data_IF_821328919980
#
_entry.id   IF_821328919980
#
_cell.length_a   1.000
_cell.length_b   1.000
_cell.length_c   1.000
_cell.angle_alpha   90.00
_cell.angle_beta   90.00
_cell.angle_gamma   90.00
#
_symmetry.space_group_name_H-M   'P 1'
#
loop_
_entity.id
_entity.type
_entity.pdbx_description
1 polymer ?
#
# COMPACT_ATOMS: atom_id res chain seq x y z
N UNK A 1 -4.79 28.12 4.60
CA UNK A 1 -4.14 26.77 4.58
C UNK A 1 -4.69 25.78 3.98
N UNK A 2 -3.66 24.92 2.32
CA UNK A 2 -3.95 24.40 1.56
C UNK A 2 -4.42 22.89 2.51
N UNK A 3 -6.22 22.71 2.70
CA UNK A 3 -6.57 21.54 2.37
C UNK A 3 -6.90 19.87 1.41
N UNK A 4 -6.55 20.99 0.23
CA UNK A 4 -7.04 20.34 -0.81
C UNK A 4 -5.96 19.48 -1.38
N UNK A 5 -6.53 18.33 -1.11
CA UNK A 5 -5.88 16.18 -1.94
C UNK A 5 -7.32 15.75 -2.17
N UNK A 6 -6.09 14.39 -2.98
CA UNK A 6 -7.18 13.83 -3.44
C UNK A 6 -6.68 12.21 -2.04
N UNK A 7 -7.32 11.62 -1.62
CA UNK A 7 -7.38 10.84 -1.25
C UNK A 7 -7.36 9.19 -2.27
N UNK A 8 -6.86 8.21 -2.38
CA UNK A 8 -6.93 7.09 -2.91
C UNK A 8 -6.58 5.82 -2.43
N UNK A 9 -7.44 4.88 -3.01
CA UNK A 9 -7.57 3.63 -2.73
C UNK A 9 -7.67 2.59 -3.78
N UNK A 10 -7.39 1.34 -3.59
CA UNK A 10 -7.30 0.35 -4.73
C UNK A 10 -7.86 -1.11 -4.23
N UNK A 11 -8.45 -1.83 -5.21
CA UNK A 11 -8.59 -3.49 -4.81
C UNK A 11 -7.80 -4.11 -5.99
N UNK A 12 -7.53 -5.47 -5.75
CA UNK A 12 -6.95 -5.92 -6.82
C UNK A 12 -7.42 -7.63 -6.63
N UNK A 13 -7.68 -8.19 -7.38
CA UNK A 13 -8.40 -9.19 -7.73
C UNK A 13 -7.27 -10.57 -7.42
N UNK A 14 -6.13 -10.35 -7.41
CA UNK A 14 -5.25 -11.28 -7.24
C UNK A 14 -4.28 -10.95 -6.05
N UNK A 15 -3.35 -11.58 -5.89
CA UNK A 15 -1.96 -11.59 -5.17
C UNK A 15 -0.76 -10.27 -5.85
N UNK A 16 -1.43 -10.51 -7.45
CA UNK A 16 -0.54 -9.51 -8.39
C UNK A 16 -0.82 -8.09 -7.75
N UNK A 17 -0.12 -7.15 -7.63
CA UNK A 17 -0.71 -6.07 -7.37
C UNK A 17 -0.89 -5.18 -8.33
N UNK A 18 -0.48 -5.53 -9.83
CA UNK A 18 -0.83 -5.11 -10.92
C UNK A 18 -2.22 -5.19 -11.26
N UNK A 19 -3.21 -6.31 -10.86
CA UNK A 19 -4.43 -6.64 -10.76
C UNK A 19 -5.59 -6.03 -10.64
N UNK A 20 -5.47 -4.45 -10.54
CA UNK A 20 -6.55 -3.23 -9.98
C UNK A 20 -7.73 -3.80 -10.63
N UNK A 21 -8.64 -3.71 -9.93
CA UNK A 21 -9.71 -4.27 -10.57
C UNK A 21 -11.04 -3.29 -9.58
N UNK A 22 -10.65 -2.01 -9.00
CA UNK A 22 -11.23 -1.30 -8.17
C UNK A 22 -10.24 0.07 -8.12
N UNK A 23 -10.83 1.18 -8.65
CA UNK A 23 -9.97 2.53 -7.64
C UNK A 23 -10.91 3.44 -7.58
N UNK A 24 -10.72 3.94 -6.04
CA UNK A 24 -11.25 5.37 -5.51
C UNK A 24 -10.44 6.57 -5.16
N UNK A 25 -11.39 7.64 -5.61
CA UNK A 25 -11.04 8.76 -5.68
C UNK A 25 -11.82 9.85 -4.83
N UNK A 26 -11.21 10.60 -3.58
CA UNK A 26 -11.94 11.44 -2.86
C UNK A 26 -11.65 12.49 -2.78
N UNK A 27 -11.84 13.71 -3.70
CA UNK A 27 -11.18 15.24 -3.15
C UNK A 27 -11.85 15.50 -1.99
N UNK A 28 -10.65 16.22 -1.62
CA UNK A 28 -11.17 16.55 -0.12
C UNK A 28 -10.92 18.20 -1.05
N UNK A 29 -11.43 19.44 -0.24
CA UNK A 29 -11.34 20.78 -0.41
C UNK A 29 -11.79 21.38 0.59
N UNK A 30 -10.86 21.99 1.40
CA UNK A 30 -11.39 23.38 2.65
C UNK A 30 -11.62 22.30 3.65
N UNK A 31 -11.15 21.01 3.44
CA UNK A 31 -11.59 19.86 4.66
C UNK A 31 -12.88 19.66 5.07
N UNK A 32 -12.95 19.02 3.39
CA UNK A 32 -14.60 18.45 3.41
C UNK A 32 -14.79 18.10 2.62
N UNK A 33 -15.32 16.67 1.76
CA UNK A 33 -15.31 15.37 0.85
C UNK A 33 -16.24 17.06 -0.47
N UNK A 34 -15.41 17.00 -1.32
CA UNK A 34 -16.14 17.98 -2.45
C UNK A 34 -16.53 16.82 -3.36
N UNK A 35 -15.78 15.72 -3.84
CA UNK A 35 -15.87 14.91 -4.56
C UNK A 35 -15.67 13.59 -4.90
N UNK A 36 -16.42 12.73 -5.12
CA UNK A 36 -15.93 11.22 -5.00
C UNK A 36 -16.09 10.54 -6.46
N UNK A 37 -15.16 9.97 -7.04
CA UNK A 37 -15.16 8.75 -8.46
C UNK A 37 -14.89 7.42 -7.41
N UNK A 38 -15.67 6.30 -8.14
CA UNK A 38 -15.85 4.62 -7.81
C UNK A 38 -15.61 4.42 -9.25
N UNK A 39 -14.24 3.78 -9.54
CA UNK A 39 -13.70 2.92 -10.85
C UNK A 39 -13.55 1.75 -10.52
N UNK A 40 -15.40 1.15 -11.29
CA UNK A 40 -14.57 -0.67 -11.95
C UNK A 40 -13.81 -0.92 -13.03
N UNK A 41 -12.52 -1.50 -12.54
CA UNK A 41 -11.78 -1.79 -13.70
C UNK A 41 -11.86 -3.39 -14.00
N UNK A 42 -11.45 -3.64 -15.49
CA UNK A 42 -11.22 -5.36 -15.90
C UNK A 42 -10.17 -5.11 -15.54
N UNK A 43 -8.83 -6.10 -14.98
CA UNK A 43 -7.71 -6.26 -14.27
C UNK A 43 -7.18 -7.07 -15.94
N UNK A 44 -7.92 -7.89 -16.77
CA UNK A 44 -8.03 -9.00 -17.48
C UNK A 44 -6.65 -9.70 -16.90
N UNK A 45 -7.29 -10.37 -15.75
CA UNK A 45 -6.75 -11.85 -15.22
C UNK A 45 -7.77 -12.39 -14.04
N UNK A 46 -7.14 -13.26 -13.82
CA UNK A 46 -8.21 -14.39 -13.15
C UNK A 46 -8.36 -13.78 -11.44
N UNK A 47 -9.20 -14.08 -10.85
CA UNK A 47 -9.49 -13.59 -9.56
C UNK A 47 -9.72 -14.82 -8.79
N UNK A 48 -8.83 -14.14 -7.62
CA UNK A 48 -8.83 -14.83 -6.07
C UNK A 48 -9.77 -14.94 -4.89
N UNK A 49 -10.66 -16.31 -4.87
CA UNK A 49 -11.55 -16.16 -3.85
C UNK A 49 -10.97 -15.74 -2.64
N UNK A 50 -10.23 -15.27 -2.49
CA UNK A 50 -9.90 -14.45 -1.06
C UNK A 50 -10.08 -13.70 -0.78
N UNK A 51 -9.62 -12.59 -2.39
CA UNK A 51 -9.41 -10.99 -2.70
C UNK A 51 -11.38 -10.73 -2.85
N UNK A 52 -12.01 -11.91 -3.57
CA UNK A 52 -13.41 -11.62 -3.72
C UNK A 52 -14.49 -11.66 -2.63
N UNK A 53 -13.84 -12.15 -1.73
CA UNK A 53 -14.34 -12.58 -0.15
C UNK A 53 -14.05 -10.98 0.10
N UNK A 54 -13.36 -10.49 0.43
CA UNK A 54 -12.80 -9.12 0.93
C UNK A 54 -13.61 -7.96 0.37
N UNK A 55 -13.91 -7.91 -0.89
CA UNK A 55 -14.26 -6.62 -1.60
C UNK A 55 -15.23 -6.83 -2.30
N UNK A 56 -15.52 -8.24 -2.46
CA UNK A 56 -16.91 -8.85 -2.84
C UNK A 56 -17.17 -8.10 -4.62
N UNK A 57 -15.94 -8.02 -5.22
CA UNK A 57 -15.38 -7.66 -6.71
C UNK A 57 -15.33 -9.14 -7.72
N UNK A 58 -16.44 -9.35 -8.89
CA UNK A 58 -16.36 -10.68 -8.98
C UNK A 58 -16.01 -10.37 -10.63
N UNK A 59 -15.75 -11.16 -10.92
CA UNK A 59 -14.95 -10.80 -12.46
C UNK A 59 -16.45 -10.70 -13.71
N UNK A 60 -17.44 -11.35 -13.28
CA UNK A 60 -18.43 -10.66 -13.93
C UNK A 60 -19.02 -9.09 -13.41
N UNK A 61 -18.56 -8.66 -12.23
CA UNK A 61 -18.94 -7.28 -12.31
C UNK A 61 -17.88 -6.51 -13.27
N UNK A 62 -16.51 -6.71 -13.25
CA UNK A 62 -15.62 -6.24 -14.15
C UNK A 62 -15.94 -6.41 -15.41
N UNK A 63 -16.44 -7.10 -16.20
CA UNK A 63 -16.89 -7.52 -16.99
C UNK A 63 -17.40 -6.51 -18.52
N UNK A 64 -16.56 -6.15 -19.34
CA UNK A 64 -16.75 -4.47 -20.11
C UNK A 64 -16.30 -3.42 -19.42
N UNK A 65 -16.10 -3.35 -18.52
CA UNK A 65 -15.12 -2.27 -18.11
C UNK A 65 -13.81 -1.43 -18.59
N UNK A 66 -13.66 -0.61 -18.14
CA UNK A 66 -12.41 -0.41 -19.10
C UNK A 66 -11.07 -0.73 -18.34
N UNK A 67 -9.85 -1.44 -18.56
CA UNK A 67 -8.61 -1.59 -18.24
C UNK A 67 -8.09 -0.50 -18.21
N UNK A 68 -6.88 -0.89 -17.20
CA UNK A 68 -5.82 0.21 -16.90
C UNK A 68 -5.14 0.79 -17.87
N UNK A 69 -4.99 0.45 -19.11
CA UNK A 69 -4.58 0.63 -20.39
C UNK A 69 -5.50 2.19 -20.35
N UNK A 70 -6.87 2.55 -20.26
CA UNK A 70 -7.79 3.38 -20.46
C UNK A 70 -7.50 4.24 -19.01
N UNK A 71 -8.21 3.90 -17.44
CA UNK A 71 -8.22 4.29 -16.81
C UNK A 71 -6.66 5.48 -16.20
N UNK A 72 -5.81 4.76 -16.59
CA UNK A 72 -4.22 5.37 -15.71
C UNK A 72 -4.05 6.83 -16.62
N UNK A 73 -4.73 7.03 -18.18
CA UNK A 73 -4.54 7.84 -18.67
C UNK A 73 -5.31 8.92 -18.27
N UNK A 74 -6.54 8.82 -17.81
CA UNK A 74 -7.23 9.95 -17.68
C UNK A 74 -7.27 10.49 -16.05
N UNK A 75 -6.75 9.61 -15.12
CA UNK A 75 -6.66 9.89 -13.63
C UNK A 75 -5.50 10.44 -13.64
N UNK A 76 -4.32 10.57 -14.39
CA UNK A 76 -3.23 10.84 -14.53
C UNK A 76 -3.08 12.42 -15.20
N UNK A 77 -4.16 12.63 -15.76
CA UNK A 77 -4.34 14.46 -16.02
C UNK A 77 -5.05 15.27 -15.15
N UNK A 78 -5.63 14.21 -14.28
CA UNK A 78 -6.93 14.85 -13.04
C UNK A 78 -5.54 15.03 -11.87
N UNK A 79 -4.78 14.57 -12.10
CA UNK A 79 -4.32 14.42 -10.91
C UNK A 79 -2.58 15.11 -10.91
N UNK A 80 -2.21 15.77 -11.74
CA UNK A 80 -1.14 16.42 -11.91
C UNK A 80 -0.76 17.25 -11.16
N UNK A 81 0.66 16.91 -10.40
CA UNK A 81 0.67 18.49 -9.46
C UNK A 81 -0.14 18.17 -7.73
N UNK A 82 -1.52 16.78 -8.44
CA UNK A 82 -1.91 16.85 -6.44
C UNK A 82 -0.91 16.06 -5.94
N UNK A 83 -1.43 16.09 -4.51
CA UNK A 83 -1.30 15.76 -2.99
C UNK A 83 -2.13 14.28 -3.13
N UNK A 84 -1.51 13.31 -3.37
CA UNK A 84 -1.73 11.91 -2.81
C UNK A 84 -2.80 11.64 -1.91
N UNK A 85 -3.44 10.98 -0.41
CA UNK A 85 -3.22 10.75 0.16
C UNK A 85 -3.80 9.52 0.08
N UNK A 86 -2.94 8.28 0.69
CA UNK A 86 -3.15 6.80 1.01
C UNK A 86 -3.00 6.43 2.39
N UNK A 87 -3.50 5.03 2.65
CA UNK A 87 -3.32 4.20 4.09
C UNK A 87 -2.28 3.55 4.08
N UNK A 88 -1.70 2.90 2.74
CA UNK A 88 -0.28 2.39 3.13
C UNK A 88 0.84 1.64 1.66
N UNK A 89 1.56 1.85 2.00
CA UNK A 89 2.85 1.84 0.62
C UNK A 89 1.49 0.65 -0.84
N UNK A 90 0.98 -0.27 0.10
CA UNK A 90 0.45 -0.75 -1.19
C UNK A 90 -0.49 0.10 -2.54
N UNK A 91 -0.92 0.94 -2.15
CA UNK A 91 -2.21 1.85 -3.71
C UNK A 91 -0.84 2.50 -4.49
N UNK A 92 0.46 3.31 -3.75
CA UNK A 92 1.11 3.48 -4.69
C UNK A 92 1.89 2.77 -5.87
N UNK A 93 2.15 1.53 -4.94
CA UNK A 93 2.86 0.29 -5.59
C UNK A 93 2.37 -0.34 -6.21
N UNK A 94 0.94 -0.59 -6.26
CA UNK A 94 -0.06 -1.07 -7.04
C UNK A 94 -0.40 -0.14 -8.53
N UNK A 95 -0.19 0.95 -8.49
CA UNK A 95 -0.66 2.01 -9.59
C UNK A 95 0.42 1.57 -10.55
N UNK A 96 1.71 1.81 -9.80
CA UNK A 96 2.98 1.75 -10.49
C UNK A 96 3.04 0.53 -11.16
N UNK A 97 2.50 -0.49 -10.55
CA UNK A 97 2.41 -1.61 -11.50
C UNK A 97 1.85 -2.38 -12.17
N UNK A 98 0.85 -1.49 -12.57
CA UNK A 98 -0.29 -1.19 -13.33
C UNK A 98 0.10 -0.60 -14.20
N UNK A 99 0.78 0.32 -13.97
CA UNK A 99 1.08 0.89 -15.56
C UNK A 99 2.30 0.89 -16.14
N UNK A 100 3.00 -0.02 -15.50
CA UNK A 100 4.33 -1.24 -15.54
C UNK A 100 3.75 -2.16 -17.05
N UNK A 101 2.99 -2.99 -16.20
CA UNK A 101 2.13 -3.78 -16.91
C UNK A 101 1.27 -3.66 -18.67
N UNK A 102 0.50 -2.13 -18.57
CA UNK A 102 -0.19 -1.61 -19.39
C UNK A 102 0.77 -0.65 -20.61
N UNK A 103 2.08 -0.14 -20.04
CA UNK A 103 2.38 0.54 -20.70
C UNK A 103 2.61 2.37 -20.83
N UNK A 104 1.34 2.57 -19.95
CA UNK A 104 0.88 3.66 -19.47
C UNK A 104 1.42 5.35 -18.82
N UNK A 105 2.79 4.96 -18.26
CA UNK A 105 3.21 5.57 -17.60
C UNK A 105 2.40 6.08 -16.58
N UNK A 106 3.07 6.50 -15.30
CA UNK A 106 3.05 6.60 -13.77
C UNK A 106 1.68 7.73 -13.79
N UNK A 107 1.68 8.40 -12.83
CA UNK A 107 0.73 9.21 -12.24
C UNK A 107 1.54 10.13 -11.68
N UNK A 108 1.43 11.35 -12.15
CA UNK A 108 2.34 12.58 -12.06
C UNK A 108 2.08 13.56 -10.67
N UNK A 109 2.46 12.87 -10.02
CA UNK A 109 1.79 13.29 -8.26
C UNK A 109 2.82 13.06 -6.96
N UNK A 110 2.04 13.60 -6.48
CA UNK A 110 2.82 13.23 -4.93
C UNK A 110 2.10 12.44 -3.70
N UNK A 111 2.11 11.81 -3.24
CA UNK A 111 1.85 10.66 -2.37
C UNK A 111 2.39 10.76 -0.69
N UNK A 112 1.03 10.90 -0.20
CA UNK A 112 1.41 10.93 1.59
C UNK A 112 0.75 9.51 2.17
N UNK A 113 1.34 9.03 3.18
CA UNK A 113 0.87 8.36 4.25
C UNK A 113 0.39 8.63 5.33
N UNK A 114 -1.34 8.49 5.06
CA UNK A 114 -1.59 8.55 6.37
C UNK A 114 -1.90 7.77 7.68
N UNK A 115 -1.18 6.32 7.27
CA UNK A 115 -1.13 5.95 8.40
C UNK A 115 0.25 6.22 8.76
N UNK A 116 1.31 6.57 8.24
CA UNK A 116 2.20 7.06 8.37
C UNK A 116 2.01 8.47 10.06
N UNK A 117 1.28 9.43 8.80
CA UNK A 117 0.85 10.99 10.01
C UNK A 117 0.14 10.42 11.08
N UNK A 118 -0.44 9.20 11.39
CA UNK A 118 -1.34 8.64 12.31
C UNK A 118 -0.49 8.15 13.54
N UNK A 119 0.64 7.27 12.83
CA UNK A 119 1.84 6.79 13.62
C UNK A 119 2.79 7.84 14.33
N UNK A 120 3.33 9.12 13.79
CA UNK A 120 3.69 10.34 14.19
C UNK A 120 2.78 10.87 15.16
N UNK A 121 1.26 11.28 14.99
CA UNK A 121 0.72 12.27 15.56
C UNK A 121 -0.35 11.53 16.82
N UNK A 122 -0.35 10.24 17.05
CA UNK A 122 -1.11 9.10 17.80
C UNK A 122 -0.23 8.16 18.43
N UNK A 123 0.36 8.08 19.27
CA UNK A 123 1.41 7.15 20.21
C UNK A 123 0.50 5.92 21.08
N UNK A 124 -0.98 6.38 21.05
CA UNK A 124 -1.61 5.75 22.02
C UNK A 124 -2.53 4.39 21.28
N UNK A 125 -2.37 4.11 19.83
CA UNK A 125 -2.49 2.86 18.89
C UNK A 125 -1.18 2.34 18.68
N UNK A 126 -0.55 2.45 19.41
CA UNK A 126 0.88 1.69 19.33
C UNK A 126 0.49 0.25 20.44
N UNK A 127 0.32 -1.22 19.97
CA UNK A 127 0.35 -2.19 20.89
C UNK A 127 -1.54 -2.02 21.54
N UNK A 128 -2.51 -0.78 20.81
CA UNK A 128 -3.35 -1.35 20.88
C UNK A 128 -4.48 -1.06 19.41
N UNK A 129 -4.21 -2.50 19.01
CA UNK A 129 -5.02 -2.73 17.51
C UNK A 129 -4.24 -2.48 16.71
N UNK A 130 -3.18 -1.42 16.86
CA UNK A 130 -2.26 -0.76 15.79
C UNK A 130 -2.99 0.12 14.95
N UNK A 131 -2.07 0.80 13.93
CA UNK A 131 -2.24 1.80 12.86
C UNK A 131 -2.95 1.31 11.56
N UNK A 132 -4.00 0.09 11.27
CA UNK A 132 -4.86 -0.07 10.15
C UNK A 132 -6.30 1.04 10.38
N UNK A 133 -6.60 0.71 8.96
CA UNK A 133 -7.84 1.95 9.04
C UNK A 133 -9.17 1.75 10.00
N UNK A 134 -8.98 -0.10 9.80
CA UNK A 134 -10.53 -0.69 10.24
C UNK A 134 -9.91 0.04 12.01
N UNK A 135 -9.02 -0.24 12.48
CA UNK A 135 -9.26 0.02 13.67
C UNK A 135 -9.28 1.93 14.14
N UNK A 136 -8.51 2.45 13.44
CA UNK A 136 -8.32 3.98 13.57
C UNK A 136 -9.97 4.31 13.18
N UNK A 137 -10.40 4.26 11.75
CA UNK A 137 -11.69 5.03 11.71
C UNK A 137 -12.88 4.32 12.64
N UNK A 138 -12.84 3.21 13.40
CA UNK A 138 -13.57 2.64 14.27
C UNK A 138 -13.42 3.84 16.13
N UNK A 139 -11.77 4.12 16.25
CA UNK A 139 -11.53 4.73 17.43
C UNK A 139 -11.55 6.57 17.08
N UNK A 140 -12.02 7.12 15.72
CA UNK A 140 -11.79 8.23 15.92
C UNK A 140 -13.75 8.84 15.58
N UNK A 141 -14.93 7.02 15.20
CA UNK A 141 -16.03 7.52 15.23
C UNK A 141 -16.66 8.01 13.39
N UNK A 142 -15.54 7.09 12.92
CA UNK A 142 -15.41 7.36 11.25
C UNK A 142 -16.39 6.25 10.66
N UNK A 143 -17.38 6.65 10.43
CA UNK A 143 -18.69 5.51 9.23
C UNK A 143 -17.67 5.22 7.86
N UNK A 144 -17.38 3.77 8.17
CA UNK A 144 -16.62 3.00 7.40
C UNK A 144 -17.19 1.97 6.82
N UNK A 145 -17.64 1.66 5.65
CA UNK A 145 -17.70 0.34 4.78
C UNK A 145 -16.61 -0.13 4.32
N UNK A 146 -15.93 -1.34 5.21
CA UNK A 146 -14.59 -1.50 4.69
C UNK A 146 -14.24 -2.78 3.25
N UNK A 147 -13.33 -1.99 1.98
CA UNK A 147 -12.92 -3.32 0.89
C UNK A 147 -14.47 -2.41 0.28
N UNK A 148 -14.49 -1.16 0.42
CA UNK A 148 -15.10 -0.03 -0.82
C UNK A 148 -13.90 0.69 -0.92
N UNK A 149 -12.81 0.60 -2.28
CA UNK A 149 -12.19 1.46 -2.70
C UNK A 149 -12.44 3.16 -2.56
N UNK A 150 -13.35 3.28 -2.25
CA UNK A 150 -13.90 4.69 -2.64
C UNK A 150 -14.07 4.98 -0.83
N UNK A 151 -14.54 4.29 -0.34
CA UNK A 151 -14.95 4.45 1.03
C UNK A 151 -13.23 4.45 2.05
N UNK A 152 -12.54 3.64 1.34
CA UNK A 152 -11.29 3.12 2.24
C UNK A 152 -10.41 4.79 1.66
N UNK A 153 -10.54 4.90 0.57
CA UNK A 153 -9.88 6.70 0.55
C UNK A 153 -10.42 7.25 1.10
N UNK A 154 -12.07 7.78 1.41
CA UNK A 154 -12.64 8.75 1.92
C UNK A 154 -11.91 8.52 3.62
N UNK A 155 -12.07 7.24 4.26
CA UNK A 155 -11.58 7.08 5.44
C UNK A 155 -10.02 7.65 5.83
N UNK A 156 -9.51 7.20 4.79
CA UNK A 156 -8.02 7.66 4.58
C UNK A 156 -7.69 9.45 4.82
N UNK A 157 -8.16 10.15 4.08
CA UNK A 157 -8.39 11.41 4.04
C UNK A 157 -8.95 11.85 5.32
N UNK A 158 -10.18 11.43 5.57
CA UNK A 158 -10.62 11.93 6.73
C UNK A 158 -10.12 11.78 8.15
N UNK A 159 -9.06 10.77 8.35
CA UNK A 159 -7.88 10.43 8.71
C UNK A 159 -6.51 11.60 8.71
N UNK A 160 -6.17 11.90 7.33
CA UNK A 160 -5.19 12.91 7.53
C UNK A 160 -5.46 14.24 7.89
N UNK A 161 -7.05 14.61 7.61
CA UNK A 161 -7.26 15.93 7.95
C UNK A 161 -7.43 15.89 10.09
N UNK A 162 -7.83 14.72 10.68
CA UNK A 162 -7.62 14.67 11.64
C UNK A 162 -6.03 14.60 12.49
N UNK A 163 -5.22 14.16 11.46
CA UNK A 163 -3.96 14.00 11.89
C UNK A 163 -3.39 15.57 11.63
N UNK A 164 -3.36 16.25 10.65
CA UNK A 164 -3.29 17.79 11.05
C UNK A 164 -4.03 18.97 11.74
N UNK A 165 -4.71 18.58 12.02
CA UNK A 165 -5.54 19.10 13.04
C UNK A 165 -4.67 18.91 14.20
N UNK A 166 -4.89 17.74 14.59
CA UNK A 166 -4.38 17.21 16.30
C UNK A 166 -2.75 17.73 16.20
N UNK A 167 -1.81 17.03 15.18
CA UNK A 167 -0.70 18.05 15.21
C UNK A 167 -0.47 18.91 15.23
N UNK A 168 -1.36 19.99 14.33
CA UNK A 168 -1.04 21.75 14.09
C UNK A 168 0.00 21.65 12.53
N UNK A 169 0.21 20.44 12.05
CA UNK A 169 1.36 20.24 11.08
C UNK A 169 0.56 20.39 10.15
N UNK A 170 0.48 21.54 8.92
CA UNK A 170 0.03 21.36 7.50
C UNK A 170 0.00 20.58 7.20
N UNK A 171 -0.48 20.12 5.74
CA UNK A 171 -0.58 19.55 4.60
C UNK A 171 0.99 18.97 4.18
N UNK A 172 2.14 20.42 3.70
CA UNK A 172 3.16 20.47 2.72
C UNK A 172 4.39 19.85 3.68
N UNK A 173 3.78 19.83 4.77
CA UNK A 173 5.04 19.44 6.01
C UNK A 173 5.17 18.02 5.57
N UNK A 174 3.82 17.36 5.98
CA UNK A 174 3.96 16.02 5.49
C UNK A 174 4.09 15.43 4.49
N UNK A 175 4.08 16.27 3.48
CA UNK A 175 4.81 16.21 1.96
C UNK A 175 6.32 15.80 1.92
N UNK A 176 6.81 17.44 2.77
CA UNK A 176 8.41 17.06 3.05
C UNK A 176 9.08 15.97 3.52
N UNK A 177 8.36 15.14 4.43
CA UNK A 177 8.53 14.92 5.65
C UNK A 177 8.11 13.05 5.45
N UNK A 178 7.60 12.35 4.65
CA UNK A 178 7.11 11.22 4.51
C UNK A 178 6.24 11.18 2.80
N UNK A 179 6.36 12.38 2.41
CA UNK A 179 6.18 12.58 0.88
C UNK A 179 7.21 11.29 -0.23
N UNK A 180 6.32 10.94 -1.17
CA UNK A 180 6.84 10.64 -2.21
C UNK A 180 6.46 11.02 -3.78
N UNK A 181 7.49 11.25 -4.46
CA UNK A 181 6.89 11.53 -5.60
C UNK A 181 6.95 10.50 -7.05
N UNK A 182 6.20 10.57 -7.80
CA UNK A 182 6.00 10.18 -9.44
C UNK A 182 5.59 10.95 -10.21
N UNK A 183 6.45 10.93 -11.42
CA UNK A 183 5.94 11.18 -12.60
C UNK A 183 5.10 9.77 -13.70
N UNK A 184 4.90 10.76 -15.07
CA UNK A 184 4.73 9.85 -16.00
C UNK A 184 5.92 8.46 -16.16
N UNK A 185 6.95 9.08 -16.08
CA UNK A 185 8.01 8.25 -16.72
C UNK A 185 8.76 7.47 -14.94
N UNK A 186 8.56 7.79 -14.09
CA UNK A 186 9.11 7.38 -12.59
C UNK A 186 8.06 6.96 -12.09
N UNK A 187 8.22 5.92 -11.52
CA UNK A 187 7.73 5.02 -10.33
C UNK A 187 8.13 6.08 -9.15
N UNK A 188 7.04 5.75 -8.44
CA UNK A 188 7.45 6.70 -6.61
C UNK A 188 8.41 6.45 -6.48
N UNK A 189 8.87 7.84 -5.55
CA UNK A 189 10.11 8.05 -5.06
C UNK A 189 10.00 8.90 -3.90
N UNK A 190 10.90 8.34 -2.88
CA UNK A 190 10.79 8.91 -1.29
C UNK A 190 11.30 10.56 -1.96
N UNK A 191 10.67 11.78 -1.08
CA UNK A 191 11.42 12.83 -1.78
C UNK A 191 12.50 13.26 -0.80
N UNK A 192 11.93 12.92 0.74
CA UNK A 192 13.98 13.06 1.60
C UNK A 192 13.77 11.79 2.15
N UNK A 193 14.75 11.15 1.14
CA UNK A 193 15.60 9.68 2.10
C UNK A 193 16.17 9.59 3.45
N UNK A 194 15.60 9.16 4.19
CA UNK A 194 16.44 9.26 5.51
C UNK A 194 17.92 8.93 5.68
N UNK A 195 18.35 10.01 6.21
CA UNK A 195 19.77 10.08 6.43
C UNK A 195 20.14 9.11 7.70
N UNK A 196 20.81 7.53 7.39
CA UNK A 196 20.99 6.55 7.92
C UNK A 196 22.82 6.04 7.72
N UNK A 197 23.34 6.50 8.82
CA UNK A 197 24.92 5.77 8.16
C UNK A 197 24.96 4.40 8.99
N UNK A 198 25.03 3.17 8.55
CA UNK A 198 25.78 1.84 8.75
C UNK A 198 25.25 0.52 8.18
N UNK A 199 25.68 -0.47 7.80
CA UNK A 199 25.88 -1.75 7.07
C UNK A 199 25.86 -2.78 8.30
N UNK A 200 24.53 -3.22 8.40
CA UNK A 200 24.76 -4.55 9.07
C UNK A 200 23.40 -5.73 8.69
N UNK A 201 23.08 -6.82 8.88
CA UNK A 201 22.30 -7.24 8.00
C UNK A 201 20.75 -8.22 8.66
N UNK A 202 21.25 -8.07 10.17
CA UNK A 202 20.65 -7.96 10.92
C UNK A 202 19.96 -6.39 11.55
N UNK A 203 19.19 -5.74 11.17
CA UNK A 203 18.52 -4.82 11.45
C UNK A 203 17.04 -4.67 12.43
N UNK A 204 16.99 -4.44 13.22
CA UNK A 204 15.93 -3.79 13.57
C UNK A 204 15.96 -2.19 12.73
N UNK A 205 13.90 -2.36 12.42
CA UNK A 205 13.94 -1.43 11.25
C UNK A 205 14.06 0.25 12.61
N UNK A 206 14.06 1.37 11.29
CA UNK A 206 13.93 2.42 11.84
C UNK A 206 12.51 2.96 12.49
N UNK A 207 12.76 3.29 13.43
CA UNK A 207 10.86 3.56 14.14
C UNK A 207 10.16 4.08 14.09
N UNK A 208 10.57 5.32 12.96
CA UNK A 208 9.55 6.31 12.17
C UNK A 208 9.55 6.27 10.46
N UNK A 209 10.02 4.42 9.54
CA UNK A 209 9.72 4.25 8.97
C UNK A 209 8.29 3.53 8.03
N UNK A 210 8.09 3.85 6.72
CA UNK A 210 6.72 3.50 6.55
C UNK A 210 6.10 1.90 7.33
N UNK A 211 7.09 1.23 7.57
CA UNK A 211 6.94 -0.10 8.04
C UNK A 211 7.44 -0.53 9.18
N UNK A 212 7.49 0.97 10.20
CA UNK A 212 8.05 0.78 11.35
C UNK A 212 7.01 -0.17 12.34
N UNK A 213 7.50 -1.30 12.69
CA UNK A 213 6.86 -2.07 13.87
C UNK A 213 6.17 -3.20 13.20
N UNK A 214 6.56 -3.57 11.21
CA UNK A 214 6.33 -4.69 10.83
C UNK A 214 7.56 -5.57 11.02
N UNK A 215 7.46 -6.81 11.12
CA UNK A 215 8.39 -8.09 11.03
C UNK A 215 8.41 -8.72 9.42
N UNK A 216 9.18 -8.23 8.89
CA UNK A 216 9.44 -8.86 7.30
C UNK A 216 10.01 -10.67 7.30
N UNK A 217 9.77 -11.20 6.05
CA UNK A 217 10.25 -12.52 6.20
C UNK A 217 10.67 -12.95 4.41
N UNK A 218 11.72 -13.17 4.29
CA UNK A 218 11.94 -13.70 2.97
C UNK A 218 11.71 -14.79 2.45
N UNK A 219 11.28 -15.48 1.62
CA UNK A 219 11.68 -16.93 1.03
C UNK A 219 11.04 -16.49 -0.67
N UNK A 220 11.78 -18.08 -1.37
CA UNK A 220 11.63 -18.12 -2.87
C UNK A 220 12.81 -17.77 -3.13
N UNK A 221 12.99 -18.18 -4.41
CA UNK A 221 14.40 -17.26 -5.25
C UNK A 221 14.04 -15.81 -5.34
N UNK A 222 14.62 -15.16 -4.39
CA UNK A 222 14.84 -13.27 -4.89
C UNK A 222 15.55 -13.29 -6.40
N UNK A 223 15.18 -12.20 -6.81
CA UNK A 223 15.76 -11.68 -8.43
C UNK A 223 17.08 -10.50 -7.56
N UNK A 224 16.79 -10.46 -6.27
CA UNK A 224 18.05 -9.41 -5.79
C UNK A 224 18.67 -10.49 -4.64
N UNK A 225 19.53 -10.07 -4.03
CA UNK A 225 20.40 -10.28 -3.35
C UNK A 225 19.52 -10.52 -1.64
N UNK A 226 19.42 -11.80 -0.69
CA UNK A 226 18.70 -11.53 0.33
C UNK A 226 19.34 -10.02 1.20
N UNK A 227 20.27 -10.31 1.12
CA UNK A 227 21.23 -9.04 2.23
C UNK A 227 20.75 -7.83 1.96
N UNK A 228 20.76 -7.30 0.23
CA UNK A 228 19.98 -6.18 -0.28
C UNK A 228 18.62 -6.17 0.19
N UNK A 229 17.97 -6.68 -0.22
CA UNK A 229 16.46 -6.78 0.60
C UNK A 229 16.30 -6.27 1.70
N UNK A 230 16.94 -7.36 2.72
CA UNK A 230 17.09 -6.84 4.39
C UNK A 230 17.30 -5.49 4.27
N UNK A 231 18.33 -5.27 4.05
CA UNK A 231 19.00 -3.46 3.92
C UNK A 231 17.76 -2.96 3.77
N UNK A 232 17.08 -3.33 2.76
CA UNK A 232 16.29 -1.95 1.82
C UNK A 232 15.08 -2.35 3.15
N UNK A 233 14.37 -3.14 3.53
CA UNK A 233 13.33 -3.57 3.68
C UNK A 233 13.50 -2.49 5.50
N UNK A 234 14.74 -3.04 6.18
CA UNK A 234 15.40 -2.57 7.45
C UNK A 234 14.74 -0.60 7.24
N UNK A 235 15.67 -0.23 6.24
CA UNK A 235 15.67 1.02 5.86
C UNK A 235 14.64 1.62 6.01
N UNK A 236 13.63 0.96 5.55
CA UNK A 236 11.89 1.47 5.49
C UNK A 236 11.29 1.09 6.83
N UNK A 237 11.78 0.55 7.98
CA UNK A 237 11.48 0.47 9.05
C UNK A 237 11.08 -1.19 9.74
N UNK A 238 11.17 -2.17 8.63
CA UNK A 238 11.25 -3.23 8.98
C UNK A 238 11.98 -4.18 9.77
N UNK A 239 11.67 -4.33 10.56
CA UNK A 239 12.57 -6.22 11.61
C UNK A 239 12.16 -6.97 10.90
N UNK A 240 13.90 -7.82 10.15
CA UNK A 240 14.18 -8.58 9.33
C UNK A 240 14.06 -9.59 9.86
N UNK A 241 13.24 -11.04 9.94
CA UNK A 241 13.29 -11.75 10.13
C UNK A 241 13.50 -13.35 9.55
N UNK A 242 14.64 -14.55 10.16
CA UNK A 242 14.70 -15.65 9.22
C UNK A 242 13.68 -16.70 8.98
N UNK A 243 12.97 -16.15 9.73
CA UNK A 243 11.47 -17.62 9.70
C UNK A 243 10.18 -16.90 10.17
N UNK A 244 8.81 -17.64 9.80
CA UNK A 244 7.85 -17.03 9.77
C UNK A 244 7.24 -17.70 11.22
N UNK A 245 6.92 -16.68 11.80
CA UNK A 245 6.34 -16.67 13.47
C UNK A 245 5.12 -15.83 13.79
N UNK A 246 4.48 -16.03 14.96
CA UNK A 246 3.46 -14.85 15.72
C UNK A 246 3.56 -13.63 15.07
N UNK A 247 4.88 -13.27 15.36
CA UNK A 247 5.25 -12.00 14.87
C UNK A 247 5.15 -11.53 13.63
N UNK A 248 5.61 -12.07 12.83
CA UNK A 248 5.59 -12.22 11.37
C UNK A 248 4.51 -11.43 10.77
N UNK A 249 4.30 -10.07 10.14
CA UNK A 249 3.67 -9.06 9.32
C UNK A 249 3.18 -9.49 8.21
N UNK A 250 4.52 -9.32 7.59
CA UNK A 250 4.87 -9.69 6.09
C UNK A 250 5.90 -10.90 5.73
N UNK A 251 5.18 -11.48 4.21
CA UNK A 251 6.18 -12.73 3.95
C UNK A 251 6.59 -12.57 2.24
N UNK A 252 7.95 -11.82 2.31
CA UNK A 252 8.12 -11.16 0.65
C UNK A 252 8.58 -12.97 0.18
N UNK A 253 7.76 -13.21 -0.88
CA UNK A 253 8.18 -14.07 -1.79
C UNK A 253 8.55 -13.88 -2.87
N UNK A 254 10.02 -14.38 -3.63
CA UNK A 254 9.68 -14.33 -4.97
C UNK A 254 8.87 -13.74 -6.26
N UNK A 255 8.81 -13.59 -7.15
CA UNK A 255 7.89 -12.96 -7.86
C UNK A 255 7.22 -14.67 -8.82
N UNK A 256 8.27 -15.14 -9.36
CA UNK A 256 8.19 -16.37 -10.01
C UNK A 256 7.25 -17.64 -9.09
N UNK A 257 7.04 -17.24 -7.77
CA UNK A 257 6.76 -17.95 -6.74
C UNK A 257 5.21 -17.60 -6.12
N UNK A 258 4.89 -16.22 -6.84
CA UNK A 258 3.98 -15.75 -6.66
C UNK A 258 2.57 -16.78 -7.03
N UNK A 259 3.03 -16.66 -8.19
CA UNK A 259 2.20 -17.55 -9.58
C UNK A 259 2.41 -19.12 -9.30
N UNK A 260 0.90 -20.00 -9.50
CA UNK A 260 1.53 -21.38 -9.52
C UNK A 260 1.31 -21.96 -11.03
N UNK A 261 2.30 -21.91 -11.39
CA UNK A 261 2.88 -22.45 -12.49
C UNK A 261 2.92 -23.63 -12.48
N UNK A 262 2.61 -24.48 -13.46
CA UNK A 262 2.20 -26.23 -13.56
C UNK A 262 3.64 -26.32 -12.98
N UNK A 263 3.94 -26.89 -11.41
CA UNK A 263 5.10 -28.06 -11.10
C UNK A 263 6.00 -27.47 -10.26
N UNK A 264 5.84 -26.48 -9.89
CA UNK A 264 7.05 -25.94 -8.55
C UNK A 264 6.54 -26.31 -7.21
N UNK A 265 6.67 -26.47 -6.38
CA UNK A 265 5.95 -26.56 -4.67
C UNK A 265 6.32 -25.68 -4.31
N UNK A 266 4.96 -24.29 -3.52
CA UNK A 266 5.15 -23.45 -3.00
C UNK A 266 6.65 -23.78 -1.66
N UNK A 267 7.09 -22.84 -1.37
CA UNK A 267 8.36 -22.79 -0.23
C UNK A 267 7.72 -22.98 1.29
N UNK A 268 8.32 -24.01 2.04
CA UNK A 268 7.85 -24.62 3.36
C UNK A 268 7.46 -23.04 4.00
N UNK A 269 8.09 -21.53 4.38
CA UNK A 269 7.52 -20.65 4.48
C UNK A 269 6.49 -20.19 4.13
N UNK A 270 5.69 -20.05 2.95
CA UNK A 270 4.65 -20.01 2.50
C UNK A 270 3.61 -20.59 2.62
N UNK A 271 3.84 -21.89 2.87
CA UNK A 271 3.14 -23.15 3.09
C UNK A 271 2.36 -22.81 4.34
N UNK A 272 3.79 -22.43 5.50
CA UNK A 272 3.36 -22.10 6.70
C UNK A 272 2.78 -20.71 7.41
N UNK A 273 2.82 -19.86 6.17
CA UNK A 273 2.16 -18.44 6.08
C UNK A 273 0.48 -18.59 6.26
N UNK A 274 0.40 -19.52 4.73
CA UNK A 274 -0.80 -19.72 4.91
C UNK A 274 -1.69 -20.37 5.67
N UNK A 275 -1.08 -21.52 6.30
CA UNK A 275 -1.34 -22.08 7.23
C UNK A 275 -1.88 -21.47 8.56
N UNK A 276 -1.29 -20.24 9.07
CA UNK A 276 -0.93 -19.33 9.97
C UNK A 276 -2.02 -18.03 9.48
N UNK A 277 -2.67 -18.11 8.19
CA UNK A 277 -3.46 -16.76 7.50
C UNK A 277 -4.91 -17.59 8.07
N UNK A 278 -4.90 -18.81 7.50
CA UNK A 278 -5.97 -19.72 7.91
C UNK A 278 -6.66 -20.44 9.41
N UNK A 279 -5.52 -19.90 10.21
CA UNK A 279 -5.68 -19.80 11.82
C UNK A 279 -5.73 -18.24 12.44
N UNK A 280 -6.25 -17.43 11.35
CA UNK A 280 -6.50 -15.99 11.75
C UNK A 280 -4.97 -15.31 12.36
N UNK A 281 -4.14 -15.61 11.71
CA UNK A 281 -2.72 -14.86 11.91
C UNK A 281 -3.02 -13.41 10.76
N UNK A 282 -2.78 -12.47 10.83
CA UNK A 282 -2.64 -10.97 10.78
C UNK A 282 -1.09 -10.90 9.32
N UNK A 283 -0.84 -12.41 8.40
CA UNK A 283 -0.10 -12.20 7.47
C UNK A 283 0.20 -11.59 6.44
N UNK A 284 0.29 -10.80 5.89
CA UNK A 284 0.48 -10.73 4.04
C UNK A 284 1.43 -11.12 3.35
N UNK A 285 0.98 -11.59 2.41
CA UNK A 285 2.13 -12.48 0.96
C UNK A 285 2.27 -11.18 -0.12
N UNK A 286 3.38 -10.86 -0.41
CA UNK A 286 4.01 -9.76 -1.17
C UNK A 286 5.06 -10.38 -2.09
N UNK A 287 4.65 -10.07 -3.43
CA UNK A 287 5.90 -10.09 -4.23
C UNK A 287 6.99 -9.77 -4.11
N UNK A 288 8.11 -10.12 -4.39
CA UNK A 288 9.56 -9.51 -4.40
C UNK A 288 9.39 -7.89 -4.93
N UNK A 289 9.09 -7.97 -6.64
CA UNK A 289 9.40 -6.51 -7.33
C UNK A 289 8.22 -5.53 -6.43
N UNK A 290 6.97 -6.21 -5.81
CA UNK A 290 5.86 -5.27 -5.38
C UNK A 290 6.83 -5.22 -3.55
N UNK A 291 7.17 -5.35 -3.38
CA UNK A 291 7.76 -5.25 -1.87
C UNK A 291 8.60 -4.25 -2.13
N UNK A 292 9.78 -4.13 -3.33
CA UNK A 292 10.87 -3.48 -3.37
C UNK A 292 10.20 -1.77 -3.65
N UNK A 293 9.23 -2.32 -4.61
CA UNK A 293 8.51 -0.65 -4.72
C UNK A 293 7.47 0.09 -3.86
N UNK A 294 7.25 -1.11 -2.53
CA UNK A 294 7.16 -0.55 -1.44
C UNK A 294 7.92 0.48 -0.40
N UNK A 295 9.38 0.02 -0.42
CA UNK A 295 10.28 0.00 0.37
C UNK A 295 11.29 1.24 -0.19
N UNK A 296 11.36 1.02 -1.51
CA UNK A 296 12.37 2.19 -2.21
C UNK A 296 11.19 3.62 -2.04
#
# INVERSE_FOLDING_TARGET
>A
MVKDFIALDVETANADFGSICSVGLVHFKDGAVFKSLDILVDPEDAFDPANIRIHGITPEKVSGKPNMARVIPVIAAALENAVIVHHSPFDRTALARAAGRYGTGGLPCTWVDSCQAAKRTWDRFRGNGGYGLANLTKSFGIEFTHHQAVDDARASGMLMLLAIEASGTPLHRWVDDIGYASTVDTSPRRIQAPAYAGKKVAQSGLSDGPFAGETVVFTGALQIARQQAASDAASAGCDVADSVTKKTTILVVGDQDLRLTKGQEKSSKHRKAEHMIANGATIRIVGETDFMLMVQ
#
